data_IF_652331158977
#
_entry.id   IF_652331158977
#
_cell.length_a   1.000
_cell.length_b   1.000
_cell.length_c   1.000
_cell.angle_alpha   90.00
_cell.angle_beta   90.00
_cell.angle_gamma   90.00
#
_symmetry.space_group_name_H-M   'P 1'
#
loop_
_entity.id
_entity.type
_entity.pdbx_description
1 polymer ?
#
# COMPACT_ATOMS: atom_id res chain seq x y z
N UNK A 1 -13.28 -7.78 11.73
CA UNK A 1 -12.60 -6.34 11.82
C UNK A 1 -11.52 -6.20 10.90
N UNK A 2 -11.71 -5.74 9.82
CA UNK A 2 -10.38 -4.94 9.63
C UNK A 2 -9.76 -4.49 9.84
N UNK A 3 -8.15 -5.29 9.38
CA UNK A 3 -6.94 -4.49 10.58
C UNK A 3 -6.00 -4.48 9.47
N UNK A 4 -5.05 -3.63 9.49
CA UNK A 4 -3.79 -3.11 8.35
C UNK A 4 -3.35 -2.63 9.16
N UNK A 5 -2.02 -3.01 8.65
CA UNK A 5 -0.59 -2.54 8.85
C UNK A 5 -0.35 -1.24 7.93
N UNK A 6 -0.48 0.11 8.09
CA UNK A 6 -0.34 1.18 7.01
C UNK A 6 1.06 1.18 6.90
N UNK A 7 1.83 0.97 6.21
CA UNK A 7 3.14 2.26 6.34
C UNK A 7 3.18 3.32 5.86
N UNK A 8 3.11 4.04 6.38
CA UNK A 8 3.45 5.72 5.81
C UNK A 8 5.05 5.77 5.30
N UNK A 9 5.57 6.82 4.42
CA UNK A 9 7.04 6.94 3.88
C UNK A 9 6.60 8.13 3.46
N UNK A 10 7.22 8.93 4.17
CA UNK A 10 7.41 10.43 3.89
C UNK A 10 8.69 10.48 3.46
N UNK A 11 8.57 10.82 1.61
CA UNK A 11 10.46 11.14 0.55
C UNK A 11 10.91 12.56 1.61
N UNK A 12 10.22 13.20 1.99
CA UNK A 12 10.82 14.20 2.78
C UNK A 12 11.92 14.14 3.79
N UNK A 13 11.19 13.68 5.04
CA UNK A 13 11.99 13.11 6.31
C UNK A 13 12.87 11.77 5.85
N UNK A 14 12.92 11.13 4.70
CA UNK A 14 13.02 9.80 4.21
C UNK A 14 13.02 8.51 5.35
N UNK A 15 11.86 9.13 6.77
CA UNK A 15 11.37 8.46 7.15
C UNK A 15 10.05 7.74 6.81
N UNK A 16 10.05 6.30 7.51
CA UNK A 16 8.99 5.58 7.22
C UNK A 16 8.42 5.00 8.92
N UNK A 17 7.18 5.48 8.76
CA UNK A 17 6.17 5.18 10.31
C UNK A 17 5.18 4.10 10.03
N UNK A 18 4.92 2.76 10.67
CA UNK A 18 4.11 1.95 10.39
C UNK A 18 3.19 2.32 11.88
N UNK A 19 2.23 2.57 10.97
CA UNK A 19 0.51 3.03 12.15
C UNK A 19 -0.15 1.21 11.94
N UNK A 20 -0.65 1.28 13.04
CA UNK A 20 -1.44 -0.41 12.75
C UNK A 20 -3.07 0.60 12.86
N UNK A 21 -3.78 0.18 12.09
CA UNK A 21 -5.13 1.07 11.83
C UNK A 21 -6.42 0.02 11.94
N UNK A 22 -7.26 -0.09 12.71
CA UNK A 22 -8.20 -0.66 12.94
C UNK A 22 -9.49 -0.37 12.82
N UNK A 23 -10.40 -0.96 12.93
CA UNK A 23 -12.11 -0.77 12.70
C UNK A 23 -12.26 0.36 11.34
N UNK A 24 -13.17 1.61 11.57
CA UNK A 24 -14.14 2.27 10.70
C UNK A 24 -12.33 3.06 9.66
N UNK A 25 -11.90 3.22 10.08
CA UNK A 25 -10.42 3.87 9.35
C UNK A 25 -9.74 3.12 8.38
N UNK A 26 -9.39 1.50 8.84
CA UNK A 26 -9.46 0.43 8.35
C UNK A 26 -10.65 0.42 6.96
N UNK A 27 -11.84 0.10 7.44
CA UNK A 27 -13.11 -0.02 6.17
C UNK A 27 -13.21 1.05 5.08
N UNK A 28 -12.50 2.52 5.85
CA UNK A 28 -12.56 3.97 4.73
C UNK A 28 -11.57 3.32 3.78
N UNK A 29 -10.38 2.30 3.87
CA UNK A 29 -9.20 2.15 2.87
C UNK A 29 -9.74 1.22 1.47
N UNK A 30 -10.77 -0.22 2.27
CA UNK A 30 -11.51 -0.68 1.35
C UNK A 30 -11.99 -0.35 0.69
N UNK A 31 -11.61 -0.68 -0.38
CA UNK A 31 -12.36 -0.27 -2.05
C UNK A 31 -11.15 0.94 -2.72
N UNK A 32 -10.29 1.14 -2.23
CA UNK A 32 -9.47 1.99 -3.20
C UNK A 32 -8.52 1.45 -3.77
N UNK A 33 -7.60 1.83 -4.80
CA UNK A 33 -6.50 1.23 -5.73
C UNK A 33 -5.32 1.98 -4.94
N UNK A 34 -4.21 1.12 -5.87
CA UNK A 34 -2.91 1.92 -6.06
C UNK A 34 -3.57 2.50 -6.55
N UNK A 35 -2.27 3.94 -6.58
CA UNK A 35 -2.42 4.65 -7.15
C UNK A 35 -3.33 5.91 -6.70
N UNK A 36 -4.37 5.68 -5.90
CA UNK A 36 -5.39 6.52 -4.97
C UNK A 36 -4.85 7.59 -4.49
N UNK A 37 -5.12 9.09 -3.63
CA UNK A 37 -4.92 9.41 -3.22
C UNK A 37 -6.00 9.45 -1.52
N UNK A 38 -5.55 9.58 -0.40
CA UNK A 38 -6.29 9.74 0.45
C UNK A 38 -5.87 10.56 1.41
N UNK A 39 -6.86 11.07 1.90
CA UNK A 39 -6.26 12.13 3.16
C UNK A 39 -5.97 11.54 4.38
N UNK A 40 -4.58 11.76 4.94
CA UNK A 40 -4.48 11.68 6.26
C UNK A 40 -5.04 11.46 7.43
N UNK A 41 -6.12 12.60 7.43
CA UNK A 41 -7.25 12.71 8.44
C UNK A 41 -7.89 11.96 8.64
N UNK A 42 -8.44 10.48 7.60
CA UNK A 42 -9.26 9.85 7.76
C UNK A 42 -8.82 8.28 8.25
N UNK A 43 -7.24 8.76 8.55
CA UNK A 43 -6.51 7.41 9.14
C UNK A 43 -5.91 8.06 10.45
N UNK A 44 -5.79 9.36 10.98
CA UNK A 44 -5.38 9.92 11.93
C UNK A 44 -4.07 10.60 12.23
N UNK A 45 -3.13 10.42 10.79
CA UNK A 45 -1.92 10.70 10.99
C UNK A 45 -1.92 12.41 10.75
N UNK A 46 -2.85 13.19 10.41
CA UNK A 46 -3.01 14.34 10.49
C UNK A 46 -3.12 14.56 8.88
N UNK A 47 -3.33 16.05 8.81
CA UNK A 47 -3.51 16.88 7.46
C UNK A 47 -3.00 16.37 6.39
N UNK A 48 -1.83 15.09 6.06
CA UNK A 48 -1.00 15.35 5.02
C UNK A 48 -1.75 14.51 3.92
N UNK A 49 -1.67 14.70 2.69
CA UNK A 49 -2.58 13.57 1.26
C UNK A 49 -0.76 12.40 1.28
N UNK A 50 -1.99 11.68 1.68
CA UNK A 50 -1.55 9.66 1.13
C UNK A 50 -1.52 9.63 -0.12
N UNK A 51 -0.66 8.86 -0.91
CA UNK A 51 -1.20 8.02 -1.83
C UNK A 51 -0.48 6.87 -1.94
N UNK A 52 -1.77 5.63 -1.99
CA UNK A 52 -1.28 4.46 -1.96
C UNK A 52 -0.50 3.41 -3.01
N UNK A 53 0.75 3.56 -2.57
CA UNK A 53 1.79 2.96 -3.37
C UNK A 53 1.79 1.36 -4.18
N UNK A 54 0.85 0.53 -2.71
CA UNK A 54 1.10 -0.69 -2.69
C UNK A 54 0.79 -1.70 -1.62
N UNK A 55 0.54 -3.11 -1.26
CA UNK A 55 0.44 -3.61 -0.27
C UNK A 55 0.64 -5.37 -0.55
N UNK A 56 0.41 -5.71 0.68
CA UNK A 56 0.65 -7.20 0.92
C UNK A 56 -0.74 -7.50 1.28
N UNK A 57 -1.25 -9.38 1.10
CA UNK A 57 -2.09 -10.09 1.05
C UNK A 57 -1.34 -10.61 2.56
N UNK A 58 -2.76 -11.24 3.17
CA UNK A 58 -2.12 -12.09 4.66
C UNK A 58 -1.58 -13.41 4.04
N UNK A 59 -1.69 -13.41 2.96
CA UNK A 59 -0.45 -14.88 2.29
C UNK A 59 0.72 -14.51 1.98
N UNK A 60 1.03 -12.98 2.17
CA UNK A 60 2.02 -12.74 1.83
C UNK A 60 1.99 -12.36 -0.40
N UNK A 61 1.10 -12.40 -0.69
CA UNK A 61 0.74 -11.90 -2.51
C UNK A 61 1.11 -10.92 -2.30
N UNK A 62 2.24 -10.43 -2.92
CA UNK A 62 2.20 -8.74 -3.35
C UNK A 62 1.06 -8.20 -4.18
N UNK A 63 0.64 -7.10 -3.92
CA UNK A 63 -0.35 -6.31 -4.79
C UNK A 63 0.30 -5.25 -6.09
N UNK A 64 -0.39 -5.78 -7.29
CA UNK A 64 0.15 -4.74 -8.42
C UNK A 64 -0.74 -4.09 -9.11
N UNK A 65 0.08 -3.12 -9.55
CA UNK A 65 -1.25 -2.09 -10.14
C UNK A 65 -1.81 -2.47 -11.62
N UNK A 66 -0.83 -3.13 -12.25
CA UNK A 66 -1.31 -3.18 -13.70
C UNK A 66 -2.80 -3.92 -13.71
N UNK A 67 -3.20 -5.05 -12.41
CA UNK A 67 -4.32 -5.97 -12.33
C UNK A 67 -5.15 -5.21 -11.47
N UNK A 68 -6.84 -5.20 -12.33
CA UNK A 68 -7.76 -4.56 -11.96
C UNK A 68 -8.77 -6.04 -11.10
N UNK A 69 -9.11 -5.09 -9.86
CA UNK A 69 -9.97 -5.66 -8.93
C UNK A 69 -8.87 -5.83 -7.46
N UNK A 70 -9.48 -7.03 -7.01
CA UNK A 70 -9.10 -7.31 -5.16
C UNK A 70 -8.91 -8.78 -5.48
N UNK A 71 -9.55 -9.17 -6.23
CA UNK A 71 -8.78 -10.85 -6.47
C UNK A 71 -7.69 -11.17 -6.50
N UNK A 72 -7.17 -12.20 -6.50
CA UNK A 72 -6.07 -13.08 -6.57
C UNK A 72 -6.03 -13.62 -8.17
N UNK A 73 -5.33 -13.18 -8.89
CA UNK A 73 -5.04 -14.15 -10.03
C UNK A 73 -3.50 -14.09 -10.45
N UNK A 74 -3.81 -15.83 -11.40
CA UNK A 74 -1.95 -16.20 -11.65
C UNK A 74 -1.83 -15.44 -13.37
N UNK A 75 -0.69 -14.87 -12.71
CA UNK A 75 -0.25 -13.80 -14.24
C UNK A 75 0.69 -14.38 -14.80
N UNK A 76 1.02 -14.55 -15.96
CA UNK A 76 2.48 -14.72 -16.53
C UNK A 76 3.46 -13.76 -16.46
N UNK A 77 4.03 -13.42 -15.53
CA UNK A 77 5.22 -12.68 -15.36
C UNK A 77 6.36 -12.32 -16.02
N UNK A 78 6.98 -11.45 -16.69
CA UNK A 78 8.42 -11.60 -17.18
C UNK A 78 9.55 -10.50 -16.42
N UNK A 79 8.85 -9.86 -14.91
CA UNK A 79 9.67 -9.45 -14.60
C UNK A 79 8.34 -8.36 -13.39
N UNK A 80 9.50 -7.33 -12.65
CA UNK A 80 8.95 -6.63 -11.34
C UNK A 80 8.40 -7.24 -10.68
N UNK A 81 6.72 -6.71 -9.92
CA UNK A 81 6.31 -6.20 -8.16
C UNK A 81 6.23 -7.72 -8.79
N UNK A 82 6.50 -8.98 -7.89
CA UNK A 82 6.07 -9.96 -7.55
C UNK A 82 7.17 -11.07 -8.16
N UNK A 83 7.84 -10.97 -9.03
CA UNK A 83 8.57 -12.01 -9.57
C UNK A 83 10.33 -11.65 -10.31
N UNK A 84 11.31 -11.47 -9.97
CA UNK A 84 12.36 -10.81 -10.10
C UNK A 84 13.29 -12.23 -11.25
N UNK A 85 13.13 -11.91 -12.06
CA UNK A 85 13.96 -13.02 -13.00
C UNK A 85 15.21 -13.07 -12.95
N UNK A 86 16.14 -14.21 -12.88
CA UNK A 86 17.44 -14.40 -12.78
C UNK A 86 17.55 -14.47 -14.42
N UNK A 87 17.31 -14.77 -15.13
CA UNK A 87 17.23 -14.82 -16.64
C UNK A 87 17.10 -13.99 -17.44
N UNK A 88 17.76 -13.29 -18.14
CA UNK A 88 16.95 -12.79 -19.30
C UNK A 88 15.90 -13.86 -20.47
N UNK A 89 14.66 -13.06 -20.47
CA UNK A 89 13.39 -13.70 -20.98
C UNK A 89 12.77 -14.91 -20.55
N UNK A 90 13.04 -15.36 -19.18
CA UNK A 90 12.43 -15.85 -18.25
C UNK A 90 10.83 -15.63 -17.90
N UNK A 91 10.11 -16.06 -17.95
CA UNK A 91 8.67 -16.19 -17.64
C UNK A 91 7.79 -16.97 -17.14
N UNK A 92 7.52 -16.53 -15.54
CA UNK A 92 6.45 -17.47 -14.59
C UNK A 92 5.38 -17.36 -14.49
N UNK A 93 4.58 -18.01 -14.05
CA UNK A 93 3.11 -18.22 -13.67
C UNK A 93 3.20 -17.64 -12.33
N UNK A 94 2.74 -16.49 -12.19
CA UNK A 94 3.00 -16.33 -10.89
C UNK A 94 1.22 -15.89 -9.98
N UNK A 95 1.18 -16.27 -8.82
CA UNK A 95 -0.33 -15.92 -7.96
C UNK A 95 0.31 -14.19 -7.62
N UNK A 96 -0.13 -12.96 -7.94
CA UNK A 96 -0.50 -11.71 -7.37
C UNK A 96 -1.82 -11.02 -7.35
N UNK A 97 -1.85 -10.21 -6.53
CA UNK A 97 -3.13 -9.96 -5.72
C UNK A 97 -3.67 -8.36 -7.00
N UNK A 98 -4.67 -8.18 -7.32
CA UNK A 98 -4.97 -6.78 -7.90
C UNK A 98 -4.81 -5.96 -7.11
N UNK A 99 -5.22 -4.50 -7.67
CA UNK A 99 -4.99 -3.16 -7.05
C UNK A 99 -5.76 -3.01 -6.27
N UNK A 100 -6.58 -3.24 -6.16
CA UNK A 100 -7.94 -2.89 -4.84
C UNK A 100 -7.51 -3.65 -3.47
N UNK A 101 -7.66 -2.51 -2.83
CA UNK A 101 -7.31 -2.92 -1.42
C UNK A 101 -8.75 -3.65 -1.21
N UNK A 102 -8.60 -4.39 -0.61
CA UNK A 102 -9.91 -5.67 0.49
C UNK A 102 -9.59 -6.01 1.57
N UNK A 103 -10.85 -6.60 2.40
CA UNK A 103 -10.41 -6.62 3.77
C UNK A 103 -9.06 -7.94 4.28
N UNK A 104 -9.12 -8.66 3.02
CA UNK A 104 -8.12 -9.59 3.33
C UNK A 104 -6.36 -9.30 2.89
N UNK A 105 -6.26 -7.90 2.76
CA UNK A 105 -4.80 -7.18 2.85
C UNK A 105 -4.08 -7.65 4.21
N UNK A 106 -2.92 -7.27 4.60
CA UNK A 106 -2.55 -6.61 5.96
C UNK A 106 -2.00 -5.92 5.82
N UNK A 107 -1.39 -5.33 4.36
CA UNK A 107 -0.41 -4.08 5.00
C UNK A 107 -0.50 -3.18 3.65
N UNK A 108 -1.19 -1.95 3.77
CA UNK A 108 -0.75 -1.02 2.99
C UNK A 108 0.20 -0.08 3.03
N UNK A 109 1.02 -0.07 1.51
CA UNK A 109 2.21 1.01 1.42
C UNK A 109 1.49 2.22 1.16
N UNK A 110 2.10 3.18 1.88
CA UNK A 110 1.79 4.94 1.04
C UNK A 110 2.75 5.73 0.97
N UNK A 111 2.66 6.80 0.68
CA UNK A 111 3.81 7.64 -0.06
C UNK A 111 3.19 9.35 0.53
N UNK A 112 3.52 9.99 1.10
CA UNK A 112 3.21 11.71 1.39
C UNK A 112 3.39 12.20 -0.07
N UNK A 113 2.28 12.78 -0.45
CA UNK A 113 2.97 13.72 -1.74
C UNK A 113 2.50 15.40 -1.29
N UNK A 114 2.08 15.38 -0.60
CA UNK A 114 1.75 17.08 -0.11
C UNK A 114 1.29 16.93 0.97
N UNK A 115 1.71 17.93 1.71
CA UNK A 115 1.33 19.08 3.11
C UNK A 115 0.55 19.87 2.73
N UNK A 116 -0.59 19.77 3.17
CA UNK A 116 -1.66 20.77 3.44
C UNK A 116 -1.07 21.84 4.34
N UNK A 117 0.05 22.20 5.69
CA UNK A 117 0.95 22.75 6.16
C UNK A 117 1.97 21.93 7.26
N UNK A 118 3.27 22.90 6.42
CA UNK A 118 4.52 22.76 6.84
C UNK A 118 4.25 22.59 8.65
N UNK A 119 4.65 21.04 9.07
CA UNK A 119 5.60 21.06 10.33
C UNK A 119 6.23 19.84 10.91
N UNK A 120 7.39 19.78 10.38
CA UNK A 120 8.45 18.48 10.99
C UNK A 120 7.54 17.67 12.81
N UNK A 121 7.26 17.11 12.65
CA UNK A 121 6.74 16.42 13.99
C UNK A 121 7.33 15.25 14.67
N UNK A 122 8.47 15.72 15.14
CA UNK A 122 9.03 15.47 16.29
C UNK A 122 10.07 13.96 16.38
N UNK A 123 11.40 13.97 16.16
CA UNK A 123 11.22 12.78 17.15
C UNK A 123 11.38 13.07 18.56
N UNK A 124 10.88 12.09 18.91
CA UNK A 124 11.44 12.58 20.80
C UNK A 124 12.00 11.44 21.05
N UNK A 125 12.91 12.19 22.60
CA UNK A 125 13.56 11.43 23.66
C UNK A 125 14.42 11.02 23.74
#
# INVERSE_FOLDING_TARGET
MAKFQLIVSDPVSKTSKAATIEGAKAQALVGKSIGDEVDGKLLGIGNMKLKITGGTDKDGIPMRFDIQGGAKKRAILSGGVGFKPNDRGERRRKLVRGRMVGEDTLQVNSVVIGDATSKPVEAKS
#
